data_IF_644938195041
#
_entry.id   IF_644938195041
#
_cell.length_a   1.000
_cell.length_b   1.000
_cell.length_c   1.000
_cell.angle_alpha   90.00
_cell.angle_beta   90.00
_cell.angle_gamma   90.00
#
_symmetry.space_group_name_H-M   'P 1'
#
loop_
_entity.id
_entity.type
_entity.pdbx_description
1 polymer ?
#
# COMPACT_ATOMS: atom_id res chain seq x y z
N UNK A 1 -6.78 19.50 -88.98
CA UNK A 1 -5.62 20.43 -88.05
C UNK A 1 -6.23 19.93 -86.92
N UNK A 2 -5.78 18.25 -86.18
CA UNK A 2 -6.03 17.74 -84.63
C UNK A 2 -4.71 18.45 -83.89
N UNK A 3 -5.26 18.98 -82.76
CA UNK A 3 -4.67 19.20 -81.81
C UNK A 3 -4.64 18.01 -81.02
N UNK A 4 -3.35 17.75 -80.78
CA UNK A 4 -2.61 16.59 -79.67
C UNK A 4 -2.90 17.45 -78.85
N UNK A 5 -3.64 16.62 -77.40
CA UNK A 5 -4.01 16.77 -75.90
C UNK A 5 -2.79 16.44 -75.26
N UNK A 6 -2.02 16.88 -74.89
CA UNK A 6 -0.62 16.19 -73.35
C UNK A 6 -1.37 16.56 -72.21
N UNK A 7 -1.48 15.32 -71.65
CA UNK A 7 -1.91 15.85 -70.18
C UNK A 7 -0.35 15.51 -69.14
N UNK A 8 -0.03 16.56 -68.16
CA UNK A 8 0.97 16.42 -67.45
C UNK A 8 1.27 15.38 -66.42
N UNK A 9 2.18 14.80 -66.70
CA UNK A 9 2.34 13.93 -65.36
C UNK A 9 2.82 14.52 -64.16
N UNK A 10 2.15 14.30 -62.84
CA UNK A 10 2.06 14.65 -61.74
C UNK A 10 2.87 13.96 -60.47
N UNK A 11 3.78 14.25 -60.18
CA UNK A 11 5.11 13.80 -59.30
C UNK A 11 4.67 13.57 -58.04
N UNK A 12 4.44 12.53 -57.37
CA UNK A 12 4.54 13.06 -55.92
C UNK A 12 5.43 13.00 -55.01
N UNK A 13 5.76 14.19 -54.27
CA UNK A 13 6.79 14.75 -53.37
C UNK A 13 7.05 12.82 -52.24
N UNK A 14 8.37 13.10 -51.96
CA UNK A 14 8.61 11.32 -51.04
C UNK A 14 8.29 11.48 -49.81
N UNK A 15 8.19 10.87 -48.99
CA UNK A 15 7.44 10.75 -47.40
C UNK A 15 8.53 11.18 -46.56
N UNK A 16 8.10 11.79 -45.44
CA UNK A 16 8.63 12.74 -44.32
C UNK A 16 9.38 11.37 -43.39
N UNK A 17 10.58 12.04 -43.15
CA UNK A 17 11.55 11.67 -42.17
C UNK A 17 10.80 10.93 -41.02
N UNK A 18 11.33 10.06 -40.25
CA UNK A 18 10.65 9.34 -39.20
C UNK A 18 11.04 10.63 -37.57
N UNK A 19 9.98 11.05 -36.86
CA UNK A 19 10.50 11.69 -35.88
C UNK A 19 11.07 11.12 -35.17
N UNK A 20 11.86 11.85 -34.47
CA UNK A 20 13.09 11.12 -32.94
C UNK A 20 12.54 10.66 -32.25
N UNK A 21 12.80 9.53 -31.90
CA UNK A 21 12.18 8.85 -30.69
C UNK A 21 12.30 9.74 -29.20
N UNK A 22 11.27 9.62 -28.48
CA UNK A 22 11.50 10.99 -27.19
C UNK A 22 12.95 10.01 -26.50
N UNK A 23 13.93 11.02 -25.81
CA UNK A 23 15.08 10.59 -25.06
C UNK A 23 14.13 9.78 -23.76
N UNK A 24 14.53 8.41 -23.01
CA UNK A 24 14.61 8.11 -21.94
C UNK A 24 14.44 8.81 -21.13
N UNK A 25 13.45 9.57 -20.54
CA UNK A 25 14.02 10.25 -18.62
C UNK A 25 14.82 9.54 -17.85
N UNK A 26 16.02 10.65 -17.47
CA UNK A 26 16.76 9.80 -16.84
C UNK A 26 16.09 8.83 -15.29
N UNK A 27 16.42 8.18 -15.25
CA UNK A 27 16.49 6.62 -14.53
C UNK A 27 16.47 6.96 -12.88
N UNK A 28 15.74 7.23 -12.06
CA UNK A 28 15.60 7.72 -10.98
C UNK A 28 16.70 6.42 -10.22
N UNK A 29 17.25 7.36 -9.14
CA UNK A 29 18.05 7.25 -8.42
C UNK A 29 18.26 7.86 -6.83
N UNK A 30 17.87 6.42 -6.04
CA UNK A 30 18.22 6.94 -4.54
C UNK A 30 19.31 7.53 -4.17
N UNK A 31 19.20 8.46 -3.23
CA UNK A 31 19.67 8.81 -3.27
C UNK A 31 20.56 8.75 -1.63
N UNK A 32 19.45 8.12 -0.84
CA UNK A 32 20.11 7.06 0.59
C UNK A 32 19.21 6.04 1.03
N UNK A 33 19.29 5.08 1.91
CA UNK A 33 18.99 3.98 2.28
C UNK A 33 17.47 4.09 2.26
N UNK A 34 16.76 5.26 2.96
CA UNK A 34 15.43 5.70 3.24
C UNK A 34 14.91 5.33 1.18
N UNK A 35 15.32 6.40 0.89
CA UNK A 35 14.73 6.36 -0.66
C UNK A 35 15.09 5.09 -1.20
N UNK A 36 16.17 4.05 -0.91
CA UNK A 36 16.29 2.73 -1.79
C UNK A 36 15.24 2.24 -1.12
N UNK A 37 14.57 1.93 0.62
CA UNK A 37 13.42 1.30 0.88
C UNK A 37 12.18 1.86 0.56
N UNK A 38 12.30 2.92 0.45
CA UNK A 38 10.82 3.88 -0.40
C UNK A 38 10.65 3.20 -1.87
N UNK A 39 11.68 3.35 -3.07
CA UNK A 39 11.64 3.04 -4.13
C UNK A 39 11.28 1.40 -4.31
N UNK A 40 11.89 0.76 -3.51
CA UNK A 40 11.44 -0.89 -3.41
C UNK A 40 10.16 -1.17 -3.09
N UNK A 41 9.71 -0.50 -2.11
CA UNK A 41 8.19 -0.57 -1.56
C UNK A 41 7.16 0.22 -2.48
N UNK A 42 7.80 1.50 -3.25
CA UNK A 42 7.32 1.38 -4.13
C UNK A 42 6.60 0.48 -5.31
N UNK A 43 8.15 -0.32 -5.66
CA UNK A 43 8.38 -0.80 -6.44
C UNK A 43 7.04 -2.02 -6.78
N UNK A 44 7.33 -2.83 -5.61
CA UNK A 44 6.46 -3.71 -4.76
C UNK A 44 5.06 -3.36 -4.53
N UNK A 45 4.50 -1.95 -4.81
CA UNK A 45 3.40 -1.64 -4.42
C UNK A 45 3.12 -1.73 -2.42
N UNK A 46 3.89 -2.07 -1.62
CA UNK A 46 3.74 -1.81 -0.64
C UNK A 46 4.08 -0.56 0.52
N UNK A 47 2.35 -0.23 0.22
CA UNK A 47 1.98 0.70 1.57
C UNK A 47 2.62 0.89 2.83
N UNK A 48 2.57 -0.21 3.13
CA UNK A 48 3.21 -0.88 4.68
C UNK A 48 4.48 -0.56 5.35
N UNK A 49 5.08 -1.21 4.22
CA UNK A 49 6.64 -1.15 4.05
C UNK A 49 7.08 0.15 3.81
N UNK A 50 6.26 1.10 2.83
CA UNK A 50 6.39 2.23 2.37
C UNK A 50 6.58 3.05 4.04
N UNK A 51 5.29 2.98 4.73
CA UNK A 51 4.77 3.95 5.64
C UNK A 51 5.68 3.37 7.02
N UNK A 52 5.93 2.15 7.67
CA UNK A 52 6.95 1.66 8.44
C UNK A 52 8.32 2.34 7.95
N UNK A 53 8.74 2.60 6.62
CA UNK A 53 9.92 3.06 6.34
C UNK A 53 10.09 4.63 7.09
N UNK A 54 9.01 5.01 6.63
CA UNK A 54 8.72 6.42 6.93
C UNK A 54 8.35 6.69 8.29
N UNK A 55 7.82 5.77 9.08
CA UNK A 55 7.89 5.71 10.14
C UNK A 55 9.22 5.97 11.56
N UNK A 56 10.56 5.33 10.56
CA UNK A 56 11.52 4.92 11.05
C UNK A 56 12.78 6.05 11.13
N UNK A 57 12.26 6.98 9.60
CA UNK A 57 12.99 7.81 9.41
C UNK A 57 13.34 9.83 9.81
N UNK A 58 14.24 9.74 9.50
CA UNK A 58 13.67 11.38 9.33
C UNK A 58 13.29 12.06 8.14
N UNK A 59 12.84 13.04 8.11
CA UNK A 59 12.03 13.77 6.86
C UNK A 59 12.66 15.33 7.20
N UNK A 60 13.35 16.14 5.59
CA UNK A 60 13.63 17.36 5.98
C UNK A 60 12.86 17.96 5.42
N UNK A 61 11.88 18.50 6.73
CA UNK A 61 11.09 19.56 6.61
C UNK A 61 10.90 21.15 6.26
N UNK A 62 10.68 21.84 4.94
CA UNK A 62 11.32 23.02 4.74
C UNK A 62 10.38 24.16 5.50
N UNK A 63 11.55 25.01 5.96
CA UNK A 63 11.24 26.10 6.86
C UNK A 63 12.21 27.25 7.43
N UNK A 64 11.92 27.88 8.70
CA UNK A 64 12.95 28.10 9.43
C UNK A 64 13.67 27.17 10.35
N UNK A 65 15.12 27.12 10.18
CA UNK A 65 15.98 26.23 10.42
C UNK A 65 16.05 25.90 12.05
N UNK A 66 15.71 27.32 12.80
CA UNK A 66 15.36 27.00 14.04
C UNK A 66 14.03 25.73 14.34
N UNK A 67 14.08 26.02 15.97
CA UNK A 67 12.76 24.89 16.51
C UNK A 67 11.62 25.22 15.73
N UNK A 68 11.61 23.80 14.67
CA UNK A 68 10.61 23.09 13.46
C UNK A 68 9.38 23.36 14.32
N UNK A 69 9.26 22.45 15.86
CA UNK A 69 7.47 22.81 16.09
C UNK A 69 7.19 24.16 16.72
N UNK A 70 7.74 25.06 17.24
CA UNK A 70 7.67 26.70 17.60
C UNK A 70 7.30 27.27 16.12
N UNK A 71 7.42 27.07 15.31
CA UNK A 71 7.73 27.54 14.07
C UNK A 71 6.23 27.01 13.18
N UNK A 72 4.96 25.91 13.41
CA UNK A 72 4.15 25.16 12.54
C UNK A 72 3.74 25.62 11.53
N UNK A 73 3.41 27.11 11.65
CA UNK A 73 2.69 28.07 11.14
C UNK A 73 3.54 28.67 9.90
N UNK A 74 4.66 27.99 10.01
CA UNK A 74 5.81 28.57 9.05
C UNK A 74 6.15 27.35 7.66
N UNK A 75 5.96 26.17 8.37
CA UNK A 75 5.89 24.69 7.24
C UNK A 75 5.58 25.69 6.20
N UNK A 76 6.54 24.76 5.06
CA UNK A 76 6.17 25.04 3.72
C UNK A 76 5.38 24.34 3.33
N UNK A 77 4.02 24.68 2.80
CA UNK A 77 2.63 24.32 1.74
C UNK A 77 3.01 24.66 0.14
N UNK A 78 2.16 23.51 -0.40
CA UNK A 78 1.81 23.45 -1.88
C UNK A 78 0.51 23.11 -1.73
N UNK A 79 -0.34 23.72 -3.08
CA UNK A 79 -1.69 23.42 -3.77
C UNK A 79 -1.14 22.18 -4.43
N UNK A 80 -1.93 20.77 -3.64
CA UNK A 80 -1.78 19.64 -5.05
C UNK A 80 -3.68 19.57 -5.06
N UNK A 81 -3.99 19.75 -6.25
CA UNK A 81 -5.49 19.30 -6.85
C UNK A 81 -6.38 20.18 -5.71
N UNK A 82 -5.83 21.54 -5.78
CA UNK A 82 -6.63 22.26 -4.30
C UNK A 82 -6.59 22.31 -3.16
N UNK A 83 -5.96 21.14 -2.86
CA UNK A 83 -5.97 21.13 -1.01
C UNK A 83 -4.66 21.57 -1.10
N UNK A 84 -4.55 21.67 0.18
CA UNK A 84 -2.97 22.53 0.79
C UNK A 84 -1.85 21.10 1.56
N UNK A 85 -1.20 21.18 1.41
CA UNK A 85 -0.26 20.15 1.30
C UNK A 85 1.71 20.56 1.78
N UNK A 86 1.45 20.51 3.41
CA UNK A 86 3.10 20.44 4.02
C UNK A 86 3.59 19.41 3.04
N UNK A 87 4.58 19.78 2.20
CA UNK A 87 5.55 18.84 1.32
C UNK A 87 7.00 18.37 2.38
N UNK A 88 7.56 17.33 2.26
CA UNK A 88 8.26 16.75 3.18
C UNK A 88 9.40 16.24 1.94
N UNK A 89 10.85 15.91 2.32
CA UNK A 89 11.59 15.58 1.32
C UNK A 89 12.57 14.20 2.47
N UNK A 90 13.13 13.81 1.46
CA UNK A 90 13.86 12.16 2.05
C UNK A 90 15.88 12.28 1.87
N UNK A 91 15.40 13.26 1.23
CA UNK A 91 16.94 13.78 1.07
C UNK A 91 16.92 15.27 0.33
N UNK A 92 18.65 16.21 0.76
CA UNK A 92 18.95 17.42 -0.18
C UNK A 92 18.35 17.85 -1.41
N UNK A 93 18.70 16.34 -2.02
CA UNK A 93 18.83 16.37 -3.49
C UNK A 93 17.08 16.35 -4.19
N UNK A 94 16.49 15.49 -3.58
CA UNK A 94 14.67 15.66 -3.77
C UNK A 94 14.36 17.61 -3.27
N UNK A 95 14.83 17.83 -1.85
CA UNK A 95 14.63 19.26 -1.45
C UNK A 95 15.04 20.11 -2.79
N UNK A 96 16.56 19.56 -2.92
CA UNK A 96 16.83 20.74 -3.96
C UNK A 96 16.48 20.74 -5.52
N UNK A 97 15.69 19.60 -5.95
CA UNK A 97 15.44 19.42 -7.34
C UNK A 97 13.91 19.65 -6.96
N UNK A 98 12.96 20.05 -6.12
CA UNK A 98 11.78 20.50 -5.97
C UNK A 98 11.58 21.98 -5.77
N UNK A 99 12.53 22.55 -4.43
CA UNK A 99 12.02 24.31 -4.37
C UNK A 99 13.71 24.93 -4.65
N UNK A 100 14.25 24.05 -5.20
CA UNK A 100 15.46 25.10 -5.79
C UNK A 100 16.65 25.19 -4.31
N UNK A 101 17.95 25.41 -4.80
CA UNK A 101 19.27 25.49 -4.18
C UNK A 101 18.59 26.77 -2.92
N UNK A 102 19.45 26.15 -1.70
CA UNK A 102 19.39 26.83 -0.45
C UNK A 102 17.96 27.37 0.38
N UNK A 103 17.32 26.15 -0.23
CA UNK A 103 15.67 26.27 0.57
C UNK A 103 16.38 26.01 1.91
N UNK A 104 16.12 26.88 2.76
CA UNK A 104 16.24 26.27 4.36
C UNK A 104 15.05 25.21 5.34
N UNK A 105 15.51 24.48 5.46
CA UNK A 105 14.90 22.98 5.93
C UNK A 105 15.77 22.14 7.02
N UNK A 106 14.51 21.57 8.04
CA UNK A 106 15.44 20.73 9.07
C UNK A 106 14.78 19.39 9.09
N UNK A 107 15.76 18.07 9.71
CA UNK A 107 15.70 17.63 10.11
C UNK A 107 14.76 17.11 10.82
N UNK A 108 13.76 16.43 10.57
CA UNK A 108 12.46 16.00 11.80
C UNK A 108 12.69 14.53 11.65
N UNK A 109 11.82 13.48 12.99
CA UNK A 109 11.64 12.64 12.90
C UNK A 109 10.25 12.68 12.42
N UNK A 110 10.05 11.66 11.55
CA UNK A 110 8.62 11.45 11.19
C UNK A 110 7.46 11.19 11.88
N UNK A 111 7.54 10.74 13.45
CA UNK A 111 6.96 10.04 14.51
C UNK A 111 6.65 11.60 15.23
N UNK A 112 7.47 12.35 15.36
CA UNK A 112 7.63 13.49 15.70
C UNK A 112 6.56 15.16 15.19
N UNK A 113 7.20 14.80 13.60
CA UNK A 113 6.07 15.66 12.68
C UNK A 113 5.14 15.02 13.00
N UNK A 114 4.37 13.95 12.56
CA UNK A 114 3.18 13.33 12.77
C UNK A 114 2.10 13.73 13.99
N UNK A 115 2.92 13.71 15.19
CA UNK A 115 2.38 14.11 16.22
C UNK A 115 2.13 15.78 16.59
N UNK A 116 3.61 16.53 15.93
CA UNK A 116 2.78 17.64 16.31
C UNK A 116 1.39 18.81 14.83
N UNK A 117 1.11 17.48 14.48
CA UNK A 117 0.18 18.01 13.06
C UNK A 117 -0.88 18.90 13.17
N UNK A 118 -0.66 19.95 13.02
CA UNK A 118 -1.45 21.28 13.31
C UNK A 118 -3.22 21.19 13.57
N UNK A 119 -3.57 20.63 12.19
CA UNK A 119 -4.99 20.38 11.79
C UNK A 119 -5.24 19.08 11.02
N UNK A 120 -6.30 18.13 10.73
CA UNK A 120 -6.88 16.91 9.85
C UNK A 120 -7.09 18.00 8.51
N UNK A 121 -7.46 18.75 8.56
CA UNK A 121 -7.07 19.81 6.90
C UNK A 121 -6.11 20.02 6.38
N UNK A 122 -5.09 19.55 7.18
CA UNK A 122 -3.96 20.54 6.32
C UNK A 122 -3.11 18.81 5.67
N UNK A 123 -3.00 18.47 4.99
CA UNK A 123 -2.38 16.97 4.21
C UNK A 123 -1.24 16.90 4.21
N UNK A 124 -0.67 15.63 3.57
CA UNK A 124 0.67 15.68 4.10
C UNK A 124 1.50 15.04 2.11
N UNK A 125 2.55 15.57 2.04
CA UNK A 125 3.32 15.24 0.66
C UNK A 125 4.76 14.73 1.16
N UNK A 126 5.41 13.74 0.42
CA UNK A 126 6.57 13.39 0.71
C UNK A 126 6.96 13.28 -0.78
N UNK A 127 8.37 13.77 -1.00
CA UNK A 127 8.80 13.66 -2.36
C UNK A 127 7.86 14.06 -3.50
N UNK A 128 7.18 14.72 -3.55
CA UNK A 128 6.11 15.28 -4.40
C UNK A 128 6.87 15.30 -5.93
N UNK A 129 5.99 14.42 -6.82
CA UNK A 129 6.19 14.42 -8.01
C UNK A 129 7.66 13.20 -8.48
N UNK A 130 8.13 12.62 -7.81
CA UNK A 130 8.83 11.58 -7.77
C UNK A 130 8.29 10.39 -7.92
N UNK A 131 9.01 8.95 -8.11
CA UNK A 131 8.48 7.53 -8.15
C UNK A 131 8.23 7.34 -6.69
N UNK A 132 8.91 7.87 -5.82
CA UNK A 132 8.96 7.55 -4.29
C UNK A 132 8.52 8.60 -3.48
N UNK A 133 7.16 9.20 -4.58
CA UNK A 133 6.37 10.33 -4.21
C UNK A 133 4.86 9.50 -3.24
N UNK A 134 4.88 10.37 -2.51
CA UNK A 134 3.33 9.84 -1.73
C UNK A 134 2.59 11.12 -0.72
N UNK A 135 1.68 10.80 -0.97
CA UNK A 135 0.17 11.47 -0.10
C UNK A 135 -0.48 11.23 0.49
N UNK A 136 -0.46 11.98 1.63
CA UNK A 136 -1.48 11.70 3.23
C UNK A 136 -2.81 12.35 3.24
N UNK A 137 -4.16 12.47 3.27
CA UNK A 137 -4.49 13.69 3.74
C UNK A 137 -4.37 13.84 5.19
N UNK A 138 -4.79 14.78 5.82
CA UNK A 138 -4.33 15.17 7.13
C UNK A 138 -5.29 14.39 8.31
N UNK A 139 -6.00 13.44 8.13
CA UNK A 139 -7.21 13.05 8.87
C UNK A 139 -6.25 11.34 9.05
N UNK A 140 -5.48 11.15 7.71
CA UNK A 140 -5.03 9.65 8.20
C UNK A 140 -3.40 9.80 8.85
N UNK A 141 -2.70 11.46 8.64
CA UNK A 141 -1.85 11.97 9.51
C UNK A 141 -2.32 11.54 11.18
N UNK A 142 -3.43 12.60 10.73
CA UNK A 142 -3.96 12.38 13.25
C UNK A 142 -3.99 10.60 13.11
N UNK A 143 -4.75 10.15 12.34
CA UNK A 143 -4.76 8.43 12.73
C UNK A 143 -3.42 8.03 13.21
N UNK A 144 -2.38 8.38 12.52
CA UNK A 144 -0.99 7.05 12.26
C UNK A 144 -0.35 7.69 13.47
N UNK A 145 -0.25 8.95 13.89
CA UNK A 145 -0.16 9.82 15.00
C UNK A 145 -0.40 8.70 16.59
N UNK A 146 -1.73 8.47 16.21
CA UNK A 146 -2.66 8.13 17.29
C UNK A 146 -1.75 6.49 17.06
N UNK A 147 -2.02 5.81 16.34
CA UNK A 147 -1.02 4.49 16.05
C UNK A 147 0.03 4.62 16.90
N UNK A 148 1.06 5.39 16.27
CA UNK A 148 2.11 5.30 16.30
C UNK A 148 2.37 5.96 17.93
N UNK A 149 1.72 6.68 18.82
CA UNK A 149 1.64 7.05 20.19
C UNK A 149 1.48 5.27 21.42
N UNK A 150 0.26 4.70 20.66
CA UNK A 150 -0.67 3.36 20.97
C UNK A 150 1.04 2.21 20.97
N UNK A 151 1.69 2.35 20.02
CA UNK A 151 2.97 1.31 20.03
C UNK A 151 4.28 1.70 20.56
N UNK A 152 4.12 2.83 21.52
CA UNK A 152 5.55 3.52 22.24
C UNK A 152 6.29 3.95 21.17
N UNK A 153 6.07 4.21 19.89
CA UNK A 153 7.15 5.02 19.25
C UNK A 153 7.46 6.34 18.75
N UNK A 154 7.18 6.63 20.25
CA UNK A 154 7.02 8.21 21.00
C UNK A 154 8.02 8.95 21.58
N UNK A 155 8.83 7.61 21.98
CA UNK A 155 9.65 7.65 23.59
C UNK A 155 10.97 8.27 22.97
N UNK A 156 11.07 9.22 23.07
CA UNK A 156 12.98 9.97 23.14
C UNK A 156 13.84 9.19 24.10
N UNK A 157 14.41 8.26 24.03
CA UNK A 157 15.69 8.52 25.14
C UNK A 157 16.70 8.29 23.84
N UNK A 158 17.43 9.84 24.67
CA UNK A 158 19.21 10.04 23.88
C UNK A 158 20.01 9.97 24.77
N UNK A 159 20.63 9.54 25.56
CA UNK A 159 21.84 9.74 25.61
C UNK A 159 22.62 10.21 24.11
N UNK A 160 23.15 11.64 23.94
CA UNK A 160 24.00 12.02 22.74
C UNK A 160 25.15 10.72 22.87
N UNK A 161 24.94 9.61 22.11
CA UNK A 161 26.48 8.82 21.43
C UNK A 161 26.63 9.88 20.42
N UNK A 162 27.51 10.93 20.68
CA UNK A 162 28.43 11.30 19.62
C UNK A 162 28.74 10.76 18.49
N UNK A 163 28.56 11.18 17.40
CA UNK A 163 28.81 10.61 15.96
C UNK A 163 30.01 10.54 16.30
N UNK A 164 30.23 8.72 15.36
CA UNK A 164 31.84 9.06 14.90
C UNK A 164 32.07 9.43 13.80
N UNK A 165 32.95 10.22 13.93
CA UNK A 165 33.47 11.21 12.86
C UNK A 165 33.94 9.94 11.75
N UNK A 166 33.23 10.50 10.26
CA UNK A 166 33.69 10.00 8.95
C UNK A 166 35.03 9.55 8.84
N UNK A 167 35.25 8.07 9.31
CA UNK A 167 36.43 7.50 8.52
C UNK A 167 36.33 6.48 6.97
N UNK A 168 36.95 7.05 6.29
CA UNK A 168 36.71 6.19 4.95
C UNK A 168 36.63 4.98 5.01
N UNK A 169 35.74 4.30 5.16
CA UNK A 169 36.42 2.73 4.74
C UNK A 169 36.79 2.15 3.10
N UNK A 170 37.52 1.20 3.17
CA UNK A 170 38.19 0.87 2.42
C UNK A 170 36.92 0.17 1.23
N UNK A 171 36.94 0.15 -0.24
CA UNK A 171 36.77 -0.88 -1.07
C UNK A 171 36.43 -2.30 -0.80
N UNK A 172 35.39 -3.25 -0.89
CA UNK A 172 35.46 -4.62 -0.49
C UNK A 172 34.81 -5.18 0.45
N UNK A 173 33.40 -5.08 0.33
CA UNK A 173 32.65 -6.25 1.16
C UNK A 173 31.71 -6.60 -0.25
N UNK A 174 31.71 -7.04 -1.12
CA UNK A 174 30.23 -7.63 -1.60
C UNK A 174 29.44 -8.63 -0.02
N UNK A 175 28.00 -7.83 -0.14
CA UNK A 175 26.89 -8.28 0.75
C UNK A 175 26.27 -9.23 -0.06
N UNK A 176 26.61 -10.42 0.25
CA UNK A 176 25.30 -11.74 -0.56
C UNK A 176 24.21 -10.81 0.13
N UNK A 177 22.80 -10.75 -0.57
CA UNK A 177 21.46 -10.77 -0.72
C UNK A 177 21.25 -11.03 0.91
N UNK A 178 20.36 -10.42 1.68
CA UNK A 178 20.10 -10.25 2.98
C UNK A 178 18.44 -11.57 2.21
N UNK A 179 18.35 -12.40 3.18
CA UNK A 179 17.02 -12.97 2.31
C UNK A 179 15.91 -12.81 2.50
N UNK A 180 15.17 -12.73 1.28
CA UNK A 180 13.79 -11.88 1.32
C UNK A 180 13.24 -12.16 2.59
N UNK A 181 12.56 -11.37 3.31
CA UNK A 181 10.99 -12.03 3.83
C UNK A 181 10.19 -12.40 2.94
N UNK A 182 9.79 -13.80 3.06
CA UNK A 182 8.97 -14.79 2.36
C UNK A 182 8.00 -13.86 1.99
N UNK A 183 7.10 -14.28 0.71
CA UNK A 183 5.64 -13.69 0.44
C UNK A 183 4.78 -13.65 1.48
N UNK A 184 3.97 -12.25 0.99
CA UNK A 184 3.34 -11.86 2.08
C UNK A 184 2.20 -12.48 1.69
N UNK A 185 1.67 -13.10 2.73
CA UNK A 185 0.53 -14.34 2.75
C UNK A 185 -0.61 -13.53 2.23
N UNK A 186 -1.67 -13.40 1.98
CA UNK A 186 -3.50 -13.24 2.14
C UNK A 186 -4.28 -14.24 2.36
N UNK A 187 -5.29 -13.69 3.26
CA UNK A 187 -6.09 -14.19 3.85
C UNK A 187 -7.47 -14.12 3.50
N UNK A 188 -8.68 -15.04 2.87
CA UNK A 188 -10.02 -14.80 2.79
C UNK A 188 -10.57 -15.59 3.91
N UNK A 189 -11.54 -15.23 4.55
CA UNK A 189 -12.72 -16.11 4.92
C UNK A 189 -13.63 -16.21 4.16
N UNK A 190 -14.16 -17.47 3.95
CA UNK A 190 -15.58 -18.20 3.02
C UNK A 190 -16.37 -19.09 3.84
N UNK A 191 -17.72 -18.74 3.49
CA UNK A 191 -18.48 -19.59 4.61
C UNK A 191 -18.50 -20.96 4.06
N UNK A 192 -19.12 -22.00 4.66
CA UNK A 192 -19.04 -23.01 4.40
C UNK A 192 -19.70 -23.67 3.48
N UNK A 193 -20.88 -22.75 2.90
CA UNK A 193 -21.52 -22.89 1.40
C UNK A 193 -20.41 -22.09 0.59
N UNK A 194 -19.70 -21.85 0.24
CA UNK A 194 -18.93 -21.37 -0.89
C UNK A 194 -18.02 -22.62 -0.86
N UNK A 195 -17.04 -23.38 0.45
CA UNK A 195 -15.97 -24.11 0.06
C UNK A 195 -16.57 -25.10 -0.79
N UNK A 196 -17.64 -25.87 -1.33
CA UNK A 196 -17.48 -26.78 -2.52
C UNK A 196 -18.07 -26.22 -3.77
N UNK A 197 -17.87 -24.63 -4.30
CA UNK A 197 -17.22 -23.81 -5.90
C UNK A 197 -15.24 -23.96 -5.45
N UNK A 198 -15.26 -24.07 -4.34
CA UNK A 198 -13.46 -24.40 -4.94
C UNK A 198 -13.45 -25.84 -5.16
N UNK A 199 -13.84 -26.38 -3.79
CA UNK A 199 -13.23 -28.23 -4.13
C UNK A 199 -13.52 -29.21 -4.98
N UNK A 200 -14.85 -28.46 -5.60
CA UNK A 200 -15.85 -29.62 -6.26
C UNK A 200 -16.06 -29.20 -8.13
N UNK A 201 -15.86 -27.41 -8.00
CA UNK A 201 -16.21 -27.11 -9.09
C UNK A 201 -14.67 -26.43 -9.71
N UNK A 202 -13.61 -26.78 -8.83
CA UNK A 202 -11.92 -26.17 -9.24
C UNK A 202 -12.23 -24.30 -9.51
N UNK A 203 -13.00 -23.50 -8.42
CA UNK A 203 -13.35 -21.70 -8.67
C UNK A 203 -12.03 -21.65 -8.35
N UNK A 204 -11.53 -20.58 -9.08
CA UNK A 204 -9.60 -20.32 -9.00
C UNK A 204 -9.40 -18.71 -8.63
N UNK A 205 -10.35 -17.83 -8.32
CA UNK A 205 -10.27 -16.71 -8.28
C UNK A 205 -10.91 -16.54 -7.11
N UNK A 206 -10.72 -15.14 -6.27
CA UNK A 206 -11.05 -14.48 -5.67
C UNK A 206 -10.99 -12.91 -5.22
N UNK A 207 -12.32 -12.51 -4.63
CA UNK A 207 -12.74 -11.04 -5.06
C UNK A 207 -13.14 -10.61 -3.83
N UNK A 208 -13.34 -9.25 -3.20
CA UNK A 208 -13.79 -8.86 -1.92
C UNK A 208 -12.60 -8.26 -1.31
N UNK A 209 -13.02 -8.60 -0.01
CA UNK A 209 -11.62 -8.10 1.35
C UNK A 209 -11.15 -9.15 1.48
N UNK A 210 -10.09 -8.80 1.69
CA UNK A 210 -9.07 -9.62 1.91
C UNK A 210 -8.10 -9.12 3.24
N UNK A 211 -7.14 -9.97 3.76
CA UNK A 211 -6.56 -8.92 4.89
C UNK A 211 -5.01 -10.44 4.75
N UNK A 212 -3.84 -9.63 5.66
CA UNK A 212 -3.13 -10.17 5.39
C UNK A 212 -2.95 -11.32 7.05
N UNK A 213 -2.53 -12.83 6.19
CA UNK A 213 -2.90 -13.81 7.66
C UNK A 213 -2.33 -13.73 8.49
N UNK A 214 -1.10 -12.93 8.65
CA UNK A 214 -0.42 -12.51 10.26
C UNK A 214 -1.14 -11.53 10.81
N UNK A 215 -2.00 -10.62 10.15
CA UNK A 215 -2.76 -9.66 10.72
C UNK A 215 -4.05 -10.37 11.28
N UNK A 216 -4.67 -11.51 10.88
CA UNK A 216 -5.93 -12.52 11.12
C UNK A 216 -5.06 -13.73 12.17
N UNK A 217 -3.83 -14.03 12.28
CA UNK A 217 -3.26 -14.75 13.08
C UNK A 217 -4.00 -15.31 14.28
N UNK A 218 -4.19 -14.37 15.16
CA UNK A 218 -4.92 -14.57 16.56
C UNK A 218 -6.41 -14.32 16.59
N UNK A 219 -7.10 -14.47 15.19
CA UNK A 219 -8.77 -14.45 15.17
C UNK A 219 -8.33 -16.44 14.76
N UNK A 220 -8.98 -16.89 15.93
CA UNK A 220 -9.12 -19.27 15.77
C UNK A 220 -10.27 -19.58 15.64
N UNK A 221 -11.41 -19.07 15.95
CA UNK A 221 -12.78 -19.41 15.76
C UNK A 221 -13.20 -18.26 14.68
N UNK A 222 -14.83 -18.81 14.54
CA UNK A 222 -15.77 -18.77 13.23
C UNK A 222 -16.01 -17.41 14.28
N UNK A 223 -16.21 -17.42 15.51
CA UNK A 223 -17.15 -16.33 15.99
C UNK A 223 -16.63 -14.86 16.33
N UNK A 224 -14.82 -15.06 16.18
CA UNK A 224 -13.74 -14.00 15.98
C UNK A 224 -13.93 -13.50 14.99
N UNK A 225 -13.41 -14.18 13.67
CA UNK A 225 -13.39 -13.82 12.25
C UNK A 225 -15.09 -12.97 12.10
N UNK A 226 -15.77 -13.38 12.68
CA UNK A 226 -17.30 -12.95 12.15
C UNK A 226 -17.08 -11.34 12.85
N UNK A 227 -16.98 -11.36 14.13
CA UNK A 227 -17.11 -10.19 15.03
C UNK A 227 -15.80 -9.02 14.41
N UNK A 228 -14.60 -9.36 13.89
CA UNK A 228 -13.45 -8.63 13.52
C UNK A 228 -13.40 -8.48 11.93
N UNK A 229 -13.83 -9.14 11.16
CA UNK A 229 -13.91 -9.17 9.91
C UNK A 229 -15.28 -8.53 9.11
N UNK A 230 -16.31 -7.89 9.94
CA UNK A 230 -17.64 -7.53 9.90
C UNK A 230 -18.34 -8.23 8.80
N UNK A 231 -18.39 -9.15 9.22
CA UNK A 231 -19.35 -10.71 8.75
C UNK A 231 -20.84 -10.74 8.70
N UNK A 232 -21.39 -9.70 9.70
CA UNK A 232 -22.76 -9.09 10.00
C UNK A 232 -23.17 -8.38 9.06
N UNK A 233 -22.61 -7.99 7.61
CA UNK A 233 -23.20 -7.67 6.99
C UNK A 233 -24.47 -8.12 6.32
N UNK A 234 -25.67 -7.36 5.95
CA UNK A 234 -26.96 -7.67 5.46
C UNK A 234 -26.64 -9.05 4.27
N UNK A 235 -27.59 -10.05 4.82
CA UNK A 235 -27.55 -11.03 3.61
C UNK A 235 -26.65 -12.13 3.77
N UNK A 236 -25.61 -11.92 4.73
CA UNK A 236 -24.56 -12.49 5.32
C UNK A 236 -24.55 -14.24 5.04
N UNK A 237 -23.81 -15.08 4.18
CA UNK A 237 -23.26 -16.37 4.15
C UNK A 237 -23.19 -16.58 5.51
N UNK A 238 -22.66 -16.29 6.66
CA UNK A 238 -21.78 -16.25 7.59
C UNK A 238 -22.94 -16.37 8.84
N UNK A 239 -22.78 -16.98 9.99
CA UNK A 239 -23.54 -16.38 11.36
C UNK A 239 -22.17 -16.67 12.29
N UNK A 240 -22.05 -15.94 13.58
CA UNK A 240 -21.47 -15.69 14.37
C UNK A 240 -21.17 -17.27 15.12
N UNK A 241 -22.45 -17.71 14.99
CA UNK A 241 -22.54 -19.45 15.44
C UNK A 241 -22.40 -20.55 14.63
N UNK A 242 -21.73 -20.32 13.41
CA UNK A 242 -21.32 -21.06 12.84
C UNK A 242 -20.29 -22.33 13.17
N UNK A 243 -20.57 -23.72 13.03
CA UNK A 243 -19.53 -24.49 13.43
C UNK A 243 -18.30 -24.74 13.24
N UNK A 244 -18.22 -24.24 11.86
CA UNK A 244 -16.73 -24.09 11.21
C UNK A 244 -17.29 -22.96 10.19
N UNK A 245 -15.53 -22.29 9.87
CA UNK A 245 -15.40 -21.70 8.81
C UNK A 245 -14.17 -22.45 7.86
N UNK A 246 -14.35 -21.28 6.31
CA UNK A 246 -13.39 -22.04 5.76
C UNK A 246 -12.46 -20.85 5.40
N UNK A 247 -11.08 -20.84 5.28
CA UNK A 247 -10.50 -19.67 5.17
C UNK A 247 -9.50 -19.88 3.71
N UNK A 248 -9.15 -19.09 3.09
CA UNK A 248 -8.49 -19.11 1.73
C UNK A 248 -6.89 -18.54 2.19
N UNK A 249 -5.71 -19.64 2.12
CA UNK A 249 -4.55 -18.28 2.22
C UNK A 249 -3.68 -18.48 0.80
N UNK A 250 -3.13 -17.76 0.72
CA UNK A 250 -2.01 -17.29 -0.68
C UNK A 250 -1.07 -16.68 -0.63
N UNK A 251 -0.15 -16.73 -1.54
CA UNK A 251 1.18 -15.71 -1.63
C UNK A 251 0.61 -14.47 -2.45
N UNK A 252 0.63 -13.07 -1.94
CA UNK A 252 0.48 -12.23 -2.64
C UNK A 252 1.30 -12.02 -3.97
N UNK A 253 0.75 -11.64 -5.37
CA UNK A 253 1.97 -11.29 -6.32
C UNK A 253 0.75 -10.73 -6.53
N UNK A 254 1.87 -9.14 -7.47
CA UNK A 254 1.14 -8.05 -7.76
C UNK A 254 0.40 -7.10 -7.08
N UNK A 255 1.15 -6.24 -5.73
CA UNK A 255 1.25 -5.61 -4.49
C UNK A 255 0.02 -4.87 -4.85
N UNK A 256 -0.40 -4.43 -6.05
CA UNK A 256 -1.40 -3.44 -6.88
C UNK A 256 -2.91 -4.25 -6.99
N UNK A 257 -2.97 -5.35 -7.26
CA UNK A 257 -3.97 -5.95 -7.09
C UNK A 257 -4.62 -6.20 -5.64
N UNK A 258 -4.11 -5.30 -5.23
CA UNK A 258 -4.11 -5.27 -3.09
C UNK A 258 -4.70 -3.98 -2.63
N UNK A 259 -6.02 -3.24 -2.60
CA UNK A 259 -6.10 -2.04 -2.63
C UNK A 259 -6.80 -1.78 -1.55
N UNK A 260 -6.18 -0.83 -0.79
CA UNK A 260 -7.07 -0.43 0.22
C UNK A 260 -8.10 0.29 -0.03
N UNK A 261 -9.21 -0.02 0.17
CA UNK A 261 -10.58 0.09 0.01
C UNK A 261 -11.02 1.39 0.99
N UNK A 262 -10.33 2.38 0.35
CA UNK A 262 -10.95 3.71 0.85
C UNK A 262 -12.03 4.49 0.34
N UNK A 263 -13.56 4.66 1.09
CA UNK A 263 -14.66 4.60 0.43
C UNK A 263 -15.53 5.24 1.41
N UNK A 264 -16.58 4.73 0.92
CA UNK A 264 -17.85 4.93 2.01
C UNK A 264 -19.39 3.94 1.57
N UNK A 265 -20.31 4.29 2.32
CA UNK A 265 -21.66 3.60 1.90
C UNK A 265 -22.20 4.16 0.93
N UNK A 266 -21.93 5.44 0.46
CA UNK A 266 -23.06 5.81 -0.56
C UNK A 266 -21.54 7.26 -1.24
N UNK A 267 -21.99 7.55 -2.81
CA UNK A 267 -21.34 8.19 -3.16
C UNK A 267 -20.66 9.35 -2.68
N UNK A 268 -21.10 10.45 -1.85
CA UNK A 268 -21.12 11.19 -0.98
C UNK A 268 -19.81 10.90 -0.01
N UNK A 269 -19.82 9.58 0.84
CA UNK A 269 -19.07 9.19 1.88
C UNK A 269 -17.79 8.27 1.19
N UNK A 270 -17.42 7.93 -0.06
CA UNK A 270 -16.93 7.51 -0.62
C UNK A 270 -15.64 9.05 -1.45
N UNK A 271 -16.34 10.22 -2.17
CA UNK A 271 -15.82 11.47 -2.20
C UNK A 271 -15.32 12.21 -1.31
N UNK A 272 -15.95 12.05 -0.05
CA UNK A 272 -15.26 12.39 1.30
C UNK A 272 -14.01 11.56 1.94
N UNK A 273 -14.19 10.25 1.42
CA UNK A 273 -12.70 9.90 1.50
C UNK A 273 -11.78 9.80 0.53
N UNK A 274 -11.89 10.29 -0.40
CA UNK A 274 -11.23 10.19 -1.94
C UNK A 274 -10.95 9.37 -2.31
N UNK A 275 -11.80 8.23 -2.08
CA UNK A 275 -11.80 6.63 -2.44
C UNK A 275 -12.73 6.14 -3.67
N UNK A 276 -12.56 4.99 -3.76
CA UNK A 276 -13.10 4.64 -5.21
C UNK A 276 -14.08 2.90 -4.63
N UNK A 277 -14.50 2.93 -3.50
CA UNK A 277 -15.09 1.73 -3.02
C UNK A 277 -16.68 2.76 -2.36
N UNK A 278 -17.56 1.82 -3.03
CA UNK A 278 -18.97 1.91 -2.45
C UNK A 278 -19.28 0.88 -2.05
N UNK A 279 -19.19 0.47 -0.72
CA UNK A 279 -19.99 -0.56 0.05
C UNK A 279 -20.89 -0.79 1.21
N UNK A 280 -21.43 -1.75 1.23
CA UNK A 280 -22.76 -1.70 1.90
C UNK A 280 -21.86 -1.81 3.47
N UNK A 281 -22.92 -1.50 4.84
CA UNK A 281 -22.76 -1.69 6.05
C UNK A 281 -22.40 -3.05 6.34
N UNK A 282 -21.65 -3.60 7.30
CA UNK A 282 -20.71 -2.45 7.91
C UNK A 282 -19.73 -1.78 7.24
N UNK A 283 -18.99 -1.55 5.95
CA UNK A 283 -17.66 -1.17 5.94
C UNK A 283 -17.54 0.54 6.41
N UNK A 284 -16.43 0.95 7.19
CA UNK A 284 -15.89 2.03 7.16
C UNK A 284 -15.65 2.57 6.26
N UNK A 285 -14.67 2.24 4.75
CA UNK A 285 -14.05 3.16 3.66
C UNK A 285 -12.80 3.87 4.25
N UNK A 286 -12.18 2.90 5.39
CA UNK A 286 -10.83 3.49 6.28
C UNK A 286 -9.78 2.64 6.02
N UNK A 287 -9.43 1.75 5.23
CA UNK A 287 -9.17 1.01 5.14
C UNK A 287 -8.54 0.03 6.17
N UNK A 288 -9.58 -0.49 7.20
CA UNK A 288 -9.75 -1.23 8.44
C UNK A 288 -11.08 -2.16 8.11
N UNK A 289 -10.64 -3.13 8.87
CA UNK A 289 -11.68 -3.79 8.79
C UNK A 289 -12.55 -3.37 10.05
N UNK A 290 -13.77 -3.58 10.01
CA UNK A 290 -15.29 -2.59 10.20
C UNK A 290 -15.63 -3.28 11.83
N UNK A 291 -14.45 -4.65 12.70
CA UNK A 291 -14.17 -4.42 13.77
C UNK A 291 -14.99 -3.72 15.29
N UNK A 292 -15.91 -4.55 15.75
CA UNK A 292 -16.34 -3.99 16.92
C UNK A 292 -15.41 -4.22 18.26
N UNK A 293 -14.41 -5.05 18.28
CA UNK A 293 -13.10 -5.22 18.68
C UNK A 293 -12.20 -4.33 18.96
N UNK A 294 -11.18 -4.16 19.91
CA UNK A 294 -9.81 -3.36 19.85
C UNK A 294 -9.02 -3.76 18.53
N UNK A 295 -9.16 -4.85 18.11
CA UNK A 295 -8.38 -5.39 16.93
C UNK A 295 -8.17 -3.98 15.57
N UNK A 296 -7.20 -3.85 15.33
CA UNK A 296 -6.81 -2.50 13.98
C UNK A 296 -6.59 -3.82 12.96
N UNK A 297 -7.55 -4.30 11.64
CA UNK A 297 -6.98 -5.27 10.98
C UNK A 297 -6.98 -4.24 9.83
N UNK A 298 -6.05 -4.22 9.16
CA UNK A 298 -5.91 -3.93 8.04
C UNK A 298 -6.95 -4.34 6.84
N UNK A 299 -7.74 -4.01 6.06
CA UNK A 299 -8.63 -4.77 4.88
C UNK A 299 -7.83 -3.44 3.90
N UNK A 300 -7.99 -4.78 2.84
CA UNK A 300 -7.97 -4.86 1.33
C UNK A 300 -9.13 -5.29 0.44
N UNK A 301 -9.31 -4.79 -1.01
CA UNK A 301 -10.51 -5.15 -1.77
C UNK A 301 -9.68 -5.76 -2.72
N UNK A 302 -9.99 -7.22 -3.17
CA UNK A 302 -9.44 -7.35 -4.73
C UNK A 302 -10.69 -7.70 -5.50
N UNK A 303 -10.77 -6.85 -6.82
CA UNK A 303 -11.74 -7.23 -7.53
C UNK A 303 -11.95 -8.79 -8.24
N UNK A 304 -10.90 -9.33 -8.95
CA UNK A 304 -11.10 -10.34 -9.45
C UNK A 304 -9.59 -11.53 -9.61
N UNK A 305 -8.74 -11.53 -8.63
CA UNK A 305 -7.19 -12.21 -8.33
C UNK A 305 -7.82 -13.33 -8.92
N UNK A 306 -6.50 -14.31 -9.65
CA UNK A 306 -6.51 -15.50 -9.79
C UNK A 306 -5.50 -15.82 -8.87
N UNK A 307 -5.99 -17.58 -7.86
CA UNK A 307 -5.28 -17.75 -7.25
C UNK A 307 -3.66 -18.65 -7.62
N UNK A 308 -2.48 -18.30 -6.87
CA UNK A 308 -1.43 -19.36 -7.49
C UNK A 308 -1.35 -20.41 -6.74
N UNK A 309 -0.13 -21.23 -7.55
CA UNK A 309 0.04 -22.25 -7.42
C UNK A 309 0.21 -22.40 -5.88
N UNK A 310 -0.02 -23.47 -4.83
CA UNK A 310 0.05 -23.98 -4.28
C UNK A 310 -0.84 -22.85 -2.76
N UNK A 311 -1.97 -22.14 -3.05
CA UNK A 311 -2.57 -21.58 -2.56
C UNK A 311 -3.77 -22.80 -1.34
N UNK A 312 -4.04 -22.62 -0.55
CA UNK A 312 -4.76 -23.36 0.28
C UNK A 312 -6.06 -23.09 0.97
N UNK A 313 -7.00 -24.24 1.11
CA UNK A 313 -7.86 -24.02 1.78
C UNK A 313 -7.85 -24.49 3.24
N UNK A 314 -8.02 -24.28 3.86
CA UNK A 314 -8.07 -24.51 5.52
C UNK A 314 -9.66 -24.05 6.43
N UNK A 315 -9.74 -25.31 7.06
CA UNK A 315 -11.15 -25.48 8.12
C UNK A 315 -10.59 -24.97 9.43
N UNK A 316 -11.75 -23.93 9.80
CA UNK A 316 -12.04 -23.36 11.25
C UNK A 316 -13.09 -24.02 11.83
N UNK A 317 -12.51 -24.95 12.85
CA UNK A 317 -13.85 -25.09 13.89
C UNK A 317 -13.84 -24.56 14.99
N UNK A 318 -15.29 -24.23 15.77
CA UNK A 318 -15.95 -23.37 16.86
C UNK A 318 -14.78 -23.60 17.87
N UNK A 319 -13.72 -24.91 18.28
CA UNK A 319 -12.88 -24.69 18.98
C UNK A 319 -11.62 -24.22 18.97
N UNK A 320 -11.20 -23.72 17.33
CA UNK A 320 -10.04 -23.12 16.86
C UNK A 320 -9.09 -23.96 16.83
N UNK A 321 -10.18 -25.61 16.34
CA UNK A 321 -9.10 -26.51 15.26
C UNK A 321 -8.80 -25.96 13.61
N UNK A 322 -7.54 -25.44 13.35
CA UNK A 322 -6.92 -25.60 11.53
C UNK A 322 -6.80 -26.33 11.19
N UNK A 323 -7.71 -27.39 10.94
CA UNK A 323 -7.11 -28.13 9.60
C UNK A 323 -7.07 -28.09 7.64
N UNK A 324 -6.00 -27.92 7.39
CA UNK A 324 -5.63 -28.12 6.01
C UNK A 324 -6.40 -28.91 5.04
N UNK A 325 -7.27 -28.25 3.85
CA UNK A 325 -8.58 -29.48 3.39
C UNK A 325 -7.75 -29.57 2.26
N UNK A 326 -7.44 -28.33 1.42
CA UNK A 326 -6.92 -28.75 0.06
C UNK A 326 -5.88 -27.57 -0.56
N UNK A 327 -5.04 -28.09 -1.73
CA UNK A 327 -4.46 -27.23 -1.97
C UNK A 327 -4.65 -27.18 -3.88
N UNK A 328 -4.44 -26.20 -3.96
CA UNK A 328 -4.51 -24.95 -5.58
C UNK A 328 -3.62 -25.89 -6.31
N UNK A 329 -4.10 -26.36 -7.58
CA UNK A 329 -2.83 -26.78 -8.30
C UNK A 329 -3.37 -25.82 -9.70
N UNK A 330 -2.17 -25.00 -10.15
CA UNK A 330 -3.05 -24.15 -11.15
C UNK A 330 -2.58 -25.03 -12.28
N UNK A 331 -1.55 -26.35 -12.51
CA UNK A 331 -1.30 -26.68 -13.89
C UNK A 331 -2.45 -27.36 -14.07
N UNK A 332 -3.61 -28.29 -13.36
CA UNK A 332 -5.04 -28.73 -13.56
C UNK A 332 -5.91 -28.02 -13.14
N UNK A 333 -5.84 -26.73 -13.44
CA UNK A 333 -6.94 -25.66 -12.19
C UNK A 333 -7.63 -26.63 -11.36
N UNK A 334 -7.31 -26.97 -10.52
CA UNK A 334 -8.04 -28.08 -9.75
C UNK A 334 -7.67 -27.76 -7.99
N UNK A 335 -8.82 -28.12 -7.28
CA UNK A 335 -8.52 -28.00 -5.47
C UNK A 335 -8.02 -29.80 -5.30
N UNK A 336 -6.46 -29.58 -5.01
CA UNK A 336 -6.33 -31.45 -4.10
C UNK A 336 -6.70 -31.43 -2.94
N UNK A 337 -7.26 -32.70 -2.74
CA UNK A 337 -7.64 -32.36 -0.78
C UNK A 337 -6.47 -33.10 -0.57
N UNK A 338 -6.29 -32.57 0.88
CA UNK A 338 -5.35 -33.35 2.07
C UNK A 338 -5.75 -34.67 2.47
N UNK A 339 -5.11 -35.48 2.33
CA UNK A 339 -5.25 -37.09 3.21
C UNK A 339 -6.16 -37.91 1.86
N UNK A 340 -6.49 -37.42 0.59
CA UNK A 340 -6.61 -38.68 -0.26
C UNK A 340 -5.48 -39.21 -1.86
N UNK A 341 -5.05 -40.04 -0.67
CA UNK A 341 -3.67 -40.05 -1.58
C UNK A 341 -4.27 -41.77 -2.67
#
# INVERSE_FOLDING_TARGET
MQAASTQPVVVSPPPPDPAPVPAKAPEFAPANQVEENLLDAAGDGSTDTFLSTLLLSKVLLPGPRDDAFAHIDQWRTEEIDGQPYVVVFTSAERLTAHLGQDTPAVWVKFTQLINAWPRDSLSFAVNPGTPIGATLPGSQIVALAAWAADEGLTVDEQPEARAPESTPEPPGRTSAPKPSAGPIVMQKTISAAQAPYYLERGYDRISGFVHRASEVGHLRTPAELYDALGLNYSDSKFSREDPEVYVLRWAAHRGNLYRIPYGGQNEAAMHAMQGWVIERPPFRGNGFAPSESRDVIAEFKVDSVRLPHGAELWRIDREGGEKLVALFDADAPRWQRVGES
#
